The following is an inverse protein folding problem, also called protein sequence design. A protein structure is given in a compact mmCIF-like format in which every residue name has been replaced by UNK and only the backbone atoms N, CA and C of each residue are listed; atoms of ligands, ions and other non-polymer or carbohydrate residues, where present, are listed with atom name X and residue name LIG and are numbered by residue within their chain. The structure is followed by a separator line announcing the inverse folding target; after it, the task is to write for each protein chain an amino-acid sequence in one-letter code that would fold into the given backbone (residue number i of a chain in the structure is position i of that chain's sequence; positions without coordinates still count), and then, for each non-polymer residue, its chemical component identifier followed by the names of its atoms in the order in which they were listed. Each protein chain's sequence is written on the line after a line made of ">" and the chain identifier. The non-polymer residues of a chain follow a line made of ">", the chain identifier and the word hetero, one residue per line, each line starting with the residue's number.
data_IF_503718356400
#
_entry.id   IF_503718356400
#
_cell.length_a   1.000
_cell.length_b   1.000
_cell.length_c   1.000
_cell.angle_alpha   90.00
_cell.angle_beta   90.00
_cell.angle_gamma   90.00
#
_symmetry.space_group_name_H-M   'P 1'
#
loop_
_entity.id
_entity.type
_entity.pdbx_description
1 polymer ?
#
# COMPACT_ATOMS: atom_id res chain seq x y z
N UNK A 1 25.02 -53.36 57.41
CA UNK A 1 26.46 -52.78 57.11
C UNK A 1 27.16 -51.79 55.98
N UNK A 2 26.57 -50.47 56.51
CA UNK A 2 27.91 -50.02 56.70
C UNK A 2 28.43 -49.47 55.55
N UNK A 3 28.88 -48.74 55.12
CA UNK A 3 29.52 -47.10 55.86
C UNK A 3 29.50 -46.37 53.95
N UNK A 4 28.97 -45.21 54.05
CA UNK A 4 29.84 -44.07 54.64
C UNK A 4 30.89 -43.47 53.18
N UNK A 5 30.85 -42.52 52.89
CA UNK A 5 32.24 -41.33 52.91
C UNK A 5 31.98 -41.07 51.42
N UNK A 6 31.56 -39.47 51.20
CA UNK A 6 32.28 -38.14 51.29
C UNK A 6 33.29 -37.58 49.99
N UNK A 7 32.19 -36.53 49.17
CA UNK A 7 33.23 -34.72 49.14
C UNK A 7 34.09 -35.25 47.62
N UNK A 8 33.86 -34.55 46.75
CA UNK A 8 34.69 -33.63 46.14
C UNK A 8 33.70 -32.63 45.54
N UNK A 9 34.13 -31.02 45.58
CA UNK A 9 34.07 -30.07 45.23
C UNK A 9 35.02 -30.17 43.40
N UNK A 10 33.99 -29.09 42.65
CA UNK A 10 34.76 -28.31 41.89
C UNK A 10 34.53 -28.10 40.64
N UNK A 11 34.05 -26.69 40.17
CA UNK A 11 34.69 -26.43 38.98
C UNK A 11 33.18 -25.83 37.70
N UNK A 12 32.62 -24.65 38.32
CA UNK A 12 31.96 -24.13 37.14
C UNK A 12 32.46 -23.82 36.28
N UNK A 13 31.68 -23.98 35.11
CA UNK A 13 32.41 -23.58 33.29
C UNK A 13 30.29 -23.21 32.90
N UNK A 14 30.20 -21.71 32.96
CA UNK A 14 29.38 -21.33 31.90
C UNK A 14 29.63 -21.82 31.04
N UNK A 15 28.70 -22.38 30.05
CA UNK A 15 28.88 -22.66 28.49
C UNK A 15 27.54 -21.74 28.30
N UNK A 16 27.24 -20.33 28.00
CA UNK A 16 26.50 -19.56 27.68
C UNK A 16 25.69 -20.32 26.40
N UNK A 17 24.77 -20.80 25.77
CA UNK A 17 24.09 -21.26 24.82
C UNK A 17 23.36 -19.75 24.18
N UNK A 18 24.17 -19.22 22.86
CA UNK A 18 23.83 -18.21 22.50
C UNK A 18 22.35 -18.73 21.76
N UNK A 19 21.24 -18.64 22.54
CA UNK A 19 19.73 -18.97 21.54
C UNK A 19 19.71 -17.90 20.27
N UNK A 20 20.24 -18.06 19.55
CA UNK A 20 19.53 -17.94 18.18
C UNK A 20 17.86 -17.01 18.04
N UNK A 21 17.52 -16.16 18.01
CA UNK A 21 16.32 -15.86 17.73
C UNK A 21 16.13 -16.04 15.96
N UNK A 22 15.45 -16.90 15.66
CA UNK A 22 14.82 -16.40 14.68
C UNK A 22 13.99 -15.73 14.23
N UNK A 23 13.89 -14.82 13.44
CA UNK A 23 13.17 -13.97 12.35
C UNK A 23 11.75 -14.56 13.09
N UNK A 24 10.96 -14.00 14.05
CA UNK A 24 9.44 -13.67 14.37
C UNK A 24 8.90 -13.14 12.93
N UNK A 25 7.87 -14.02 12.62
CA UNK A 25 6.75 -12.98 11.79
C UNK A 25 6.11 -12.19 12.75
N UNK A 26 6.84 -10.84 12.04
CA UNK A 26 6.11 -9.08 12.82
C UNK A 26 4.67 -9.25 12.02
N UNK A 27 3.90 -9.65 12.90
CA UNK A 27 2.69 -8.60 12.99
C UNK A 27 2.61 -7.41 12.56
N UNK A 28 1.88 -6.78 11.55
CA UNK A 28 1.88 -4.94 11.55
C UNK A 28 1.26 -4.52 12.80
N UNK A 29 2.47 -4.48 14.21
CA UNK A 29 2.24 -2.85 15.34
C UNK A 29 3.05 -1.78 14.34
N UNK A 30 2.33 -1.16 14.36
CA UNK A 30 3.32 0.11 13.70
C UNK A 30 4.64 0.87 13.61
N UNK A 31 5.06 -0.43 14.64
CA UNK A 31 6.12 0.10 15.44
C UNK A 31 7.78 -0.39 14.56
N UNK A 32 8.09 -1.23 13.56
CA UNK A 32 8.71 -2.12 13.08
C UNK A 32 9.52 -1.61 11.83
N UNK A 33 8.95 -1.21 10.99
CA UNK A 33 8.79 -0.82 9.64
C UNK A 33 9.60 0.57 9.32
N UNK A 34 11.03 0.45 8.93
CA UNK A 34 11.91 1.42 8.46
C UNK A 34 11.01 2.27 7.22
N UNK A 35 10.41 3.10 7.92
CA UNK A 35 10.07 4.42 7.03
C UNK A 35 11.21 5.13 6.00
N UNK A 36 12.40 4.97 6.62
CA UNK A 36 13.19 5.99 5.45
C UNK A 36 13.88 4.99 4.44
N UNK A 37 13.71 3.46 4.71
CA UNK A 37 13.91 2.55 3.44
C UNK A 37 12.58 2.24 2.67
N UNK A 38 11.44 2.36 3.16
CA UNK A 38 10.17 2.05 2.48
C UNK A 38 9.51 3.09 2.25
N UNK A 39 9.70 4.48 1.99
CA UNK A 39 9.36 5.78 2.21
C UNK A 39 9.83 6.05 0.64
N UNK A 40 11.05 5.91 -0.06
CA UNK A 40 11.47 5.96 -1.24
C UNK A 40 10.57 5.13 -2.06
N UNK A 41 10.77 3.92 -1.86
CA UNK A 41 9.74 3.08 -2.92
C UNK A 41 8.22 3.06 -2.42
N UNK A 42 7.97 3.42 -2.22
CA UNK A 42 5.80 3.92 -1.67
C UNK A 42 6.31 5.13 -3.36
N UNK A 43 7.28 6.18 -2.71
CA UNK A 43 7.51 7.87 -3.69
C UNK A 43 7.78 6.91 -4.70
N UNK A 44 8.08 6.09 -5.49
CA UNK A 44 8.30 5.72 -6.71
C UNK A 44 7.41 4.99 -7.51
N UNK A 45 6.82 4.10 -6.45
CA UNK A 45 5.38 3.51 -7.05
C UNK A 45 4.18 4.74 -7.05
N UNK A 46 4.04 5.29 -6.46
CA UNK A 46 3.34 6.29 -6.79
C UNK A 46 3.35 7.34 -7.91
N UNK A 47 4.98 7.67 -7.75
CA UNK A 47 5.40 8.40 -9.41
C UNK A 47 5.03 7.42 -10.55
N UNK A 48 5.24 6.33 -10.49
CA UNK A 48 5.10 5.62 -11.81
C UNK A 48 3.66 5.47 -12.51
N UNK A 49 2.75 5.47 -11.27
CA UNK A 49 1.27 5.33 -11.57
C UNK A 49 0.80 7.12 -11.47
N UNK A 50 1.33 7.88 -11.82
CA UNK A 50 0.73 9.41 -11.45
C UNK A 50 -0.20 9.73 -12.28
N UNK A 51 0.34 9.12 -13.61
CA UNK A 51 -0.58 9.62 -14.84
C UNK A 51 -2.04 8.99 -15.14
N UNK A 52 -2.10 7.39 -14.03
CA UNK A 52 -3.19 6.91 -14.09
C UNK A 52 -3.88 7.46 -12.51
N UNK A 53 -3.28 7.57 -11.39
CA UNK A 53 -4.07 8.93 -10.51
C UNK A 53 -4.40 9.82 -10.89
N UNK A 54 -3.74 11.12 -11.70
CA UNK A 54 -4.37 12.07 -12.55
C UNK A 54 -5.48 12.01 -13.46
N UNK A 55 -5.37 11.06 -14.13
CA UNK A 55 -6.55 10.47 -15.53
C UNK A 55 -7.75 10.67 -14.19
N UNK A 56 -7.89 9.34 -12.61
CA UNK A 56 -8.74 8.66 -11.83
C UNK A 56 -9.03 10.30 -11.16
N UNK A 57 -8.67 11.00 -10.87
CA UNK A 57 -8.49 12.47 -9.85
C UNK A 57 -9.66 13.43 -10.67
N UNK A 58 -9.01 14.01 -12.55
CA UNK A 58 -10.00 14.56 -13.21
C UNK A 58 -11.13 13.84 -13.30
N UNK A 59 -11.10 12.78 -13.34
CA UNK A 59 -12.31 11.62 -13.78
C UNK A 59 -13.06 12.14 -12.48
N UNK A 60 -13.08 12.45 -11.15
CA UNK A 60 -13.31 12.48 -9.95
C UNK A 60 -13.93 13.27 -9.98
N UNK A 61 -13.44 14.55 -10.36
CA UNK A 61 -13.66 16.30 -10.60
C UNK A 61 -14.32 16.72 -11.80
N UNK A 62 -14.87 15.44 -12.77
CA UNK A 62 -15.92 16.07 -13.89
C UNK A 62 -17.26 15.02 -13.16
N UNK A 63 -17.09 14.61 -11.75
CA UNK A 63 -19.22 14.05 -11.43
C UNK A 63 -19.61 14.96 -11.17
N UNK A 64 -20.57 14.69 -11.12
CA UNK A 64 -21.57 15.61 -10.82
C UNK A 64 -22.03 15.92 -9.62
N UNK A 65 -21.35 15.16 -8.94
CA UNK A 65 -21.79 14.85 -6.98
C UNK A 65 -20.37 16.00 -6.35
N UNK A 66 -19.11 15.98 -7.67
CA UNK A 66 -18.12 16.67 -6.97
C UNK A 66 -17.93 18.51 -7.52
N UNK A 67 -19.08 18.70 -6.38
CA UNK A 67 -18.74 20.37 -6.98
C UNK A 67 -18.19 21.21 -6.55
N UNK A 68 -17.64 22.12 -6.46
CA UNK A 68 -16.92 23.37 -5.58
C UNK A 68 -16.18 22.70 -4.11
N UNK A 69 -15.31 22.21 -4.60
CA UNK A 69 -14.53 21.61 -3.51
C UNK A 69 -13.72 22.27 -3.43
N UNK A 70 -13.54 22.41 -1.79
CA UNK A 70 -13.02 23.34 -0.59
C UNK A 70 -11.72 22.84 -0.21
N UNK A 71 -11.95 21.27 -0.01
CA UNK A 71 -11.14 21.36 1.06
C UNK A 71 -11.28 19.30 0.53
N UNK A 72 -9.99 18.71 0.46
CA UNK A 72 -10.10 17.68 0.33
C UNK A 72 -8.98 16.77 2.06
N UNK A 73 -9.58 15.43 1.86
CA UNK A 73 -8.80 14.53 3.03
C UNK A 73 -8.39 13.87 2.00
N UNK A 74 -6.33 13.75 1.91
CA UNK A 74 -5.85 12.62 1.57
C UNK A 74 -5.46 11.40 2.52
N UNK A 75 -6.59 10.36 2.73
CA UNK A 75 -5.97 9.54 3.87
C UNK A 75 -5.66 8.23 3.58
N UNK A 76 -4.23 8.03 4.24
CA UNK A 76 -3.33 7.57 4.25
C UNK A 76 -2.66 8.35 2.53
N UNK A 77 -1.86 9.33 2.69
CA UNK A 77 -1.89 9.88 2.38
C UNK A 77 -0.32 9.42 1.41
N UNK A 78 0.62 9.03 2.71
CA UNK A 78 1.65 8.52 2.28
C UNK A 78 2.84 9.49 2.06
N UNK A 79 3.44 9.03 1.40
CA UNK A 79 4.73 10.74 1.37
C UNK A 79 4.04 11.59 0.44
N UNK A 80 3.06 11.41 -0.10
CA UNK A 80 2.33 13.18 -0.71
C UNK A 80 2.15 13.12 -1.95
N UNK A 81 3.12 12.00 -2.83
CA UNK A 81 2.82 12.25 -4.44
C UNK A 81 1.37 12.60 -4.71
N UNK A 82 0.34 11.58 -4.46
CA UNK A 82 -1.03 12.22 -4.45
C UNK A 82 -1.41 13.03 -3.90
N UNK A 83 -0.99 13.55 -2.96
CA UNK A 83 -1.49 15.12 -2.02
C UNK A 83 -1.20 16.01 -3.20
N UNK A 84 -0.03 16.23 -3.80
CA UNK A 84 0.66 17.32 -4.47
C UNK A 84 -0.20 17.34 -5.65
N UNK A 85 -0.32 15.43 -6.38
CA UNK A 85 -1.33 15.79 -7.71
C UNK A 85 -3.16 16.73 -6.84
N UNK A 86 -3.08 15.83 -5.95
CA UNK A 86 -4.90 16.33 -5.72
C UNK A 86 -5.02 17.49 -5.67
N UNK A 87 -3.98 18.54 -4.73
CA UNK A 87 -3.79 19.81 -5.22
C UNK A 87 -3.24 20.71 -6.12
N UNK A 88 -2.87 20.17 -7.47
CA UNK A 88 -3.15 20.35 -8.99
C UNK A 88 -4.29 20.30 -9.76
N UNK A 89 -4.84 19.26 -9.35
CA UNK A 89 -6.20 18.52 -10.02
C UNK A 89 -8.03 19.61 -9.17
N UNK A 90 -7.08 19.85 -8.08
CA UNK A 90 -8.39 21.11 -7.12
C UNK A 90 -7.65 22.10 -6.83
N UNK A 91 -7.54 23.27 -7.81
CA UNK A 91 -6.86 24.31 -7.36
C UNK A 91 -7.35 25.39 -6.53
N UNK A 92 -8.14 25.42 -5.88
CA UNK A 92 -8.95 25.75 -5.48
C UNK A 92 -9.32 25.12 -3.91
N UNK A 93 -9.18 24.11 -3.78
CA UNK A 93 -9.03 23.33 -2.41
C UNK A 93 -7.93 23.44 -1.53
N UNK A 94 -7.85 23.73 -0.54
CA UNK A 94 -7.17 23.11 1.02
C UNK A 94 -6.92 21.51 0.57
N UNK A 95 -6.08 21.06 0.91
CA UNK A 95 -5.62 19.59 1.24
C UNK A 95 -4.99 19.30 2.02
N UNK A 96 -5.59 18.08 2.67
CA UNK A 96 -4.77 18.10 3.79
C UNK A 96 -4.61 16.14 3.87
N UNK A 97 -3.24 16.43 3.55
CA UNK A 97 -2.61 14.55 3.82
C UNK A 97 -2.93 14.19 5.49
N UNK A 98 -3.52 13.16 5.24
CA UNK A 98 -3.42 12.31 6.58
C UNK A 98 -2.78 11.29 6.61
N UNK A 99 -2.17 10.77 7.60
CA UNK A 99 -1.45 9.41 7.81
C UNK A 99 -1.24 9.06 9.26
N UNK A 100 -0.93 7.87 9.23
CA UNK A 100 -0.29 7.41 10.81
C UNK A 100 1.25 8.11 11.48
N UNK A 101 1.91 7.68 9.88
CA UNK A 101 3.62 7.87 10.13
C UNK A 101 4.22 9.31 9.83
N UNK A 102 4.64 9.83 10.93
CA UNK A 102 5.39 11.28 11.01
C UNK A 102 6.31 11.25 9.77
N UNK A 103 7.25 10.13 10.02
CA UNK A 103 7.97 10.79 8.65
C UNK A 103 7.95 10.57 7.31
N UNK A 104 6.68 9.70 6.84
CA UNK A 104 5.72 10.41 5.35
C UNK A 104 5.32 11.28 5.55
N UNK A 105 4.54 12.25 6.68
CA UNK A 105 4.03 13.54 6.52
C UNK A 105 5.54 14.50 6.54
N UNK A 106 6.43 14.45 6.75
CA UNK A 106 7.67 15.25 6.79
C UNK A 106 8.01 15.56 5.02
N UNK A 107 7.83 14.30 4.47
CA UNK A 107 7.97 13.94 2.82
C UNK A 107 7.00 14.76 1.97
N UNK A 108 5.65 14.59 2.75
CA UNK A 108 4.66 15.25 1.89
C UNK A 108 5.34 16.94 1.91
N UNK A 109 5.31 17.65 3.10
CA UNK A 109 5.78 19.05 3.37
C UNK A 109 6.77 19.32 2.21
N UNK A 110 7.98 18.52 2.33
CA UNK A 110 9.16 19.15 1.76
C UNK A 110 8.42 18.51 0.38
N UNK A 111 7.63 17.49 -0.50
CA UNK A 111 7.16 17.79 -1.45
C UNK A 111 6.05 18.84 -1.92
N UNK A 112 5.51 19.24 -1.10
CA UNK A 112 4.68 20.56 -0.90
C UNK A 112 5.44 21.51 -1.43
N UNK A 113 5.73 21.99 -0.94
CA UNK A 113 6.91 23.01 -0.53
C UNK A 113 8.20 23.22 -1.93
N UNK A 114 8.99 21.85 -2.36
CA UNK A 114 9.13 22.07 -4.03
C UNK A 114 8.27 21.99 -5.03
N UNK A 115 7.17 21.94 -4.74
CA UNK A 115 6.18 22.38 -6.09
C UNK A 115 5.52 23.48 -6.02
N UNK A 116 5.83 24.38 -5.05
CA UNK A 116 5.13 25.81 -4.90
C UNK A 116 3.41 25.10 -4.46
N UNK A 117 3.18 24.58 -3.72
CA UNK A 117 2.18 24.19 -3.19
C UNK A 117 1.78 24.01 -1.34
N UNK A 118 2.95 25.05 -1.10
CA UNK A 118 3.03 24.14 0.73
C UNK A 118 2.33 25.57 1.29
N UNK A 119 1.57 26.56 0.93
CA UNK A 119 -0.05 27.10 1.43
C UNK A 119 -1.33 26.39 1.00
N UNK A 120 -1.35 25.71 0.42
CA UNK A 120 -2.70 24.80 0.39
C UNK A 120 -2.09 23.38 0.57
N UNK A 121 -1.49 22.87 0.76
CA UNK A 121 -1.38 20.94 1.39
C UNK A 121 -0.84 21.48 2.85
N UNK A 122 -1.85 20.67 4.20
CA UNK A 122 -1.39 20.76 5.16
C UNK A 122 -1.35 19.25 5.49
N UNK A 123 -0.51 18.83 6.38
CA UNK A 123 -0.51 17.84 7.00
C UNK A 123 -1.22 17.41 8.51
N UNK A 124 -1.83 16.37 8.67
CA UNK A 124 -2.72 15.43 9.96
C UNK A 124 -1.78 14.64 10.55
N UNK A 125 -1.13 14.34 11.40
CA UNK A 125 -1.15 13.27 12.03
C UNK A 125 -1.69 12.53 12.78
N UNK A 126 -2.65 10.91 12.06
CA UNK A 126 -4.30 10.36 12.83
C UNK A 126 -3.41 9.05 12.28
N UNK A 127 -3.97 8.38 13.71
CA UNK A 127 -4.15 6.76 13.34
C UNK A 127 -5.65 6.15 13.24
N UNK A 128 -6.10 6.16 12.06
CA UNK A 128 -7.23 6.01 11.99
C UNK A 128 -7.30 4.05 11.92
N UNK A 129 -8.63 3.61 12.76
CA UNK A 129 -9.97 4.28 13.12
C UNK A 129 -10.05 5.22 14.51
N UNK A 130 -9.12 4.94 15.16
CA UNK A 130 -9.01 5.81 16.47
C UNK A 130 -9.44 7.45 16.34
N UNK A 131 -8.56 8.24 15.62
CA UNK A 131 -8.31 9.61 15.61
C UNK A 131 -9.00 10.12 14.47
N UNK A 132 -10.30 9.37 13.74
CA UNK A 132 -11.52 9.80 12.81
C UNK A 132 -12.31 11.21 13.68
N UNK A 133 -12.14 11.46 14.85
CA UNK A 133 -12.49 12.35 15.55
C UNK A 133 -11.89 13.94 15.29
N UNK A 134 -10.32 13.46 14.70
CA UNK A 134 -9.40 14.91 14.59
C UNK A 134 -9.54 15.42 13.15
N UNK A 135 -10.04 14.80 12.38
CA UNK A 135 -10.41 15.26 11.08
C UNK A 135 -11.58 16.01 10.85
N UNK A 136 -10.76 17.00 9.84
CA UNK A 136 -12.16 17.90 9.87
C UNK A 136 -13.07 17.79 8.68
N UNK A 137 -14.30 18.28 8.80
CA UNK A 137 -15.20 18.02 7.34
C UNK A 137 -14.98 18.08 6.34
N UNK A 138 -15.18 18.00 5.68
CA UNK A 138 -14.50 17.81 3.46
C UNK A 138 -15.41 17.89 2.66
N UNK A 139 -15.14 18.23 1.30
CA UNK A 139 -16.05 18.11 0.43
C UNK A 139 -15.63 16.72 -0.73
N UNK A 140 -14.36 16.48 -0.51
CA UNK A 140 -13.96 15.20 -0.69
C UNK A 140 -12.88 14.50 -0.06
N UNK A 141 -13.31 13.37 0.34
CA UNK A 141 -12.17 12.24 0.92
C UNK A 141 -11.55 11.20 -0.16
N UNK A 142 -10.48 11.48 -0.94
CA UNK A 142 -9.79 10.88 -0.91
C UNK A 142 -8.86 9.73 -0.07
N UNK A 143 -8.96 8.07 -0.65
CA UNK A 143 -8.43 7.53 0.13
C UNK A 143 -8.01 6.23 -1.19
N UNK A 144 -6.67 5.93 -0.99
CA UNK A 144 -6.28 5.16 -1.87
C UNK A 144 -4.95 4.02 -1.38
N UNK A 145 -5.47 2.97 -1.74
CA UNK A 145 -4.66 1.40 -1.34
C UNK A 145 -4.00 1.76 0.43
N UNK A 146 -5.16 2.04 1.13
CA UNK A 146 -5.62 2.73 2.36
C UNK A 146 -6.83 1.85 3.10
N UNK A 147 -7.39 1.59 3.05
CA UNK A 147 -8.99 1.21 3.39
C UNK A 147 -8.82 -0.87 4.00
N UNK A 148 -7.82 -1.14 3.26
CA UNK A 148 -6.98 -2.74 3.61
C UNK A 148 -6.79 -2.63 4.48
N UNK A 149 -5.60 -1.99 4.76
CA UNK A 149 -4.92 -2.02 6.46
C UNK A 149 -5.88 -1.41 7.40
N UNK A 150 -7.27 -1.54 7.25
CA UNK A 150 -7.94 -1.29 8.92
C UNK A 150 -8.88 -2.01 8.83
N UNK A 151 -9.43 -2.83 9.94
CA UNK A 151 -9.90 -3.80 10.24
C UNK A 151 -11.34 -3.67 10.45
N UNK A 152 -11.94 -2.99 10.68
CA UNK A 152 -13.31 -2.02 10.65
C UNK A 152 -13.45 -1.50 9.10
N UNK A 153 -13.17 -1.68 7.84
CA UNK A 153 -13.61 -0.99 7.02
C UNK A 153 -14.80 -0.05 6.61
N UNK A 154 -16.06 -1.12 7.42
CA UNK A 154 -17.40 -0.45 7.06
C UNK A 154 -17.85 1.18 8.07
N UNK A 155 -16.85 0.52 9.51
CA UNK A 155 -16.87 1.65 10.27
C UNK A 155 -15.85 2.82 9.93
N UNK A 156 -14.70 2.67 9.55
CA UNK A 156 -14.44 3.75 8.55
C UNK A 156 -14.96 4.49 7.94
N UNK A 157 -15.63 3.82 6.76
CA UNK A 157 -16.27 4.38 5.80
C UNK A 157 -17.71 5.20 6.35
N UNK A 158 -18.36 4.77 7.46
CA UNK A 158 -19.63 5.32 8.33
C UNK A 158 -18.94 6.87 8.51
N UNK A 159 -17.84 6.52 9.60
CA UNK A 159 -16.94 7.90 9.89
C UNK A 159 -16.81 8.93 8.80
N UNK A 160 -16.21 8.17 7.46
CA UNK A 160 -16.01 9.41 6.58
C UNK A 160 -17.54 9.78 5.76
N UNK A 161 -18.43 9.07 5.73
CA UNK A 161 -19.80 9.48 5.54
C UNK A 161 -20.04 10.76 6.47
N UNK A 162 -19.60 10.74 7.84
CA UNK A 162 -19.85 11.73 9.05
C UNK A 162 -19.41 12.42 8.91
N UNK A 163 -18.14 12.76 7.76
CA UNK A 163 -17.60 13.66 8.19
C UNK A 163 -17.38 14.66 6.59
N UNK A 164 -17.99 13.99 5.43
CA UNK A 164 -18.54 14.73 4.38
C UNK A 164 -19.56 15.62 5.27
N UNK A 165 -19.72 16.73 3.82
CA UNK A 165 -20.31 17.98 3.88
C UNK A 165 -21.19 17.44 3.25
N UNK A 166 -22.41 18.50 3.44
CA UNK A 166 -23.75 18.36 2.09
C UNK A 166 -23.63 18.43 0.90
N UNK A 167 -23.58 16.94 -0.23
CA UNK A 167 -23.03 17.24 -0.92
C UNK A 167 -21.65 16.55 -1.48
N UNK A 168 -20.66 16.39 -0.52
CA UNK A 168 -19.52 16.04 -0.34
C UNK A 168 -19.68 14.54 -0.88
N UNK A 169 -18.34 13.83 -1.05
CA UNK A 169 -17.97 12.23 -1.44
C UNK A 169 -17.02 12.08 -1.08
N UNK A 170 -16.90 10.70 -1.55
CA UNK A 170 -15.55 9.76 -0.90
C UNK A 170 -15.33 9.28 -2.42
N UNK A 171 -14.18 9.03 -2.61
CA UNK A 171 -13.67 8.67 -4.05
C UNK A 171 -12.04 7.55 -3.00
N UNK A 172 -12.89 6.57 -3.13
CA UNK A 172 -12.04 5.66 -2.69
C UNK A 172 -11.41 4.63 -4.19
N UNK A 173 -9.75 4.30 -4.02
CA UNK A 173 -9.08 3.99 -5.35
C UNK A 173 -8.42 2.95 -4.10
N UNK A 174 -9.57 0.95 -4.16
CA UNK A 174 -9.03 -0.08 -3.71
C UNK A 174 -9.46 -0.91 -4.83
N UNK A 175 -8.83 -2.05 -5.16
CA UNK A 175 -8.73 -3.11 -6.27
C UNK A 175 -7.95 -2.38 -7.57
N UNK A 176 -8.59 -3.56 -8.51
CA UNK A 176 -7.92 -3.14 -9.27
C UNK A 176 -7.88 -4.98 -10.36
N UNK A 177 -6.45 -4.27 -11.35
CA UNK A 177 -5.64 -5.67 -11.74
C UNK A 177 -4.38 -5.81 -10.91
N UNK A 178 -4.36 -7.11 -10.85
CA UNK A 178 -2.61 -7.00 -10.31
C UNK A 178 -1.32 -6.62 -11.51
N UNK A 179 -0.58 -6.68 -10.78
CA UNK A 179 0.56 -5.95 -11.77
C UNK A 179 0.79 -7.16 -12.59
N UNK A 180 1.37 -6.87 -13.74
CA UNK A 180 1.81 -7.61 -14.52
C UNK A 180 3.42 -7.25 -15.17
N UNK A 181 4.52 -7.83 -15.01
CA UNK A 181 5.39 -7.48 -15.41
C UNK A 181 6.30 -7.75 -15.78
N UNK A 182 6.25 -9.12 -16.43
CA UNK A 182 6.49 -10.66 -17.41
C UNK A 182 5.91 -10.94 -18.38
N UNK A 183 5.87 -11.66 -19.39
CA UNK A 183 5.08 -12.53 -20.10
C UNK A 183 4.92 -13.81 -19.43
N UNK A 184 4.15 -14.19 -19.70
CA UNK A 184 3.75 -15.86 -19.25
C UNK A 184 4.37 -16.98 -18.98
N UNK A 185 5.13 -16.81 -20.11
CA UNK A 185 6.55 -17.63 -20.04
C UNK A 185 7.58 -17.05 -20.57
N UNK A 186 8.35 -17.40 -19.48
CA UNK A 186 9.63 -16.54 -19.33
C UNK A 186 10.92 -17.05 -19.82
N UNK A 187 10.63 -18.23 -20.10
CA UNK A 187 11.86 -18.70 -20.90
C UNK A 187 12.83 -19.79 -19.40
N UNK A 188 12.41 -19.86 -18.70
CA UNK A 188 12.39 -20.23 -16.88
C UNK A 188 11.73 -20.59 -16.18
N UNK A 189 11.85 -21.54 -15.64
CA UNK A 189 11.19 -22.20 -14.77
C UNK A 189 9.63 -22.70 -15.31
N UNK A 190 8.53 -22.44 -14.67
CA UNK A 190 7.04 -23.21 -14.94
C UNK A 190 6.49 -21.86 -16.00
N UNK A 191 6.07 -21.54 -16.88
CA UNK A 191 5.31 -20.77 -17.17
C UNK A 191 4.11 -20.08 -16.12
N UNK A 192 4.02 -19.11 -15.90
CA UNK A 192 2.88 -18.11 -14.84
C UNK A 192 3.47 -18.11 -13.87
N UNK A 193 4.90 -17.54 -13.42
CA UNK A 193 5.43 -17.10 -12.41
C UNK A 193 4.19 -15.93 -11.89
N UNK A 194 3.74 -15.22 -12.27
CA UNK A 194 3.05 -13.97 -11.83
C UNK A 194 2.30 -14.45 -11.80
N UNK A 195 1.22 -15.60 -11.63
CA UNK A 195 0.03 -15.91 -11.23
C UNK A 195 0.19 -16.55 -9.80
N UNK A 196 0.98 -17.42 -9.97
CA UNK A 196 1.23 -18.38 -8.36
C UNK A 196 1.61 -17.20 -7.48
N UNK A 197 2.49 -16.21 -7.91
CA UNK A 197 2.73 -15.10 -6.86
C UNK A 197 1.32 -14.07 -6.30
N UNK A 198 0.94 -14.08 -7.16
CA UNK A 198 -0.50 -13.46 -6.99
C UNK A 198 -1.26 -14.35 -5.96
N UNK A 199 -1.72 -16.02 -6.46
CA UNK A 199 -2.47 -16.82 -5.26
C UNK A 199 -1.44 -16.89 -4.21
N UNK A 200 -0.59 -16.89 -3.96
CA UNK A 200 0.22 -16.68 -2.92
C UNK A 200 0.18 -15.26 -2.37
N UNK A 201 0.52 -14.01 -2.90
CA UNK A 201 -0.18 -12.68 -2.14
C UNK A 201 -1.19 -12.85 -1.99
N UNK A 202 -2.54 -13.20 -2.57
CA UNK A 202 -3.61 -13.45 -2.13
C UNK A 202 -4.22 -14.00 -0.70
N UNK A 203 -3.37 -15.19 -0.59
CA UNK A 203 -3.30 -16.06 0.98
C UNK A 203 -2.40 -15.32 2.17
N UNK A 204 -1.72 -14.51 1.59
CA UNK A 204 -1.08 -13.55 2.73
C UNK A 204 -1.63 -12.64 2.90
N UNK A 205 -2.48 -11.63 2.11
CA UNK A 205 -3.07 -10.68 2.57
C UNK A 205 -4.72 -10.78 3.01
N UNK A 206 -5.27 -12.21 3.07
CA UNK A 206 -5.98 -12.88 3.75
C UNK A 206 -5.54 -12.67 5.48
N UNK A 207 -4.57 -13.45 5.54
CA UNK A 207 -3.83 -13.91 6.75
C UNK A 207 -3.66 -12.70 7.50
N UNK A 208 -3.12 -11.53 6.75
CA UNK A 208 -2.51 -10.06 7.30
C UNK A 208 -4.16 -9.11 7.88
N UNK A 209 -5.01 -9.68 6.93
CA UNK A 209 -5.77 -8.50 7.16
C UNK A 209 -7.08 -9.38 8.63
N UNK A 210 -6.42 -10.50 8.73
CA UNK A 210 -7.42 -11.32 9.79
C UNK A 210 -5.92 -11.08 11.12
N UNK A 211 -5.45 -10.24 11.25
CA UNK A 211 -4.41 -9.62 12.39
C UNK A 211 -4.91 -8.23 12.89
N UNK A 212 -5.60 -7.63 11.95
CA UNK A 212 -5.41 -6.28 12.29
C UNK A 212 -6.32 -5.96 13.37
N UNK A 213 -6.38 -5.01 14.23
CA UNK A 213 -7.50 -4.85 15.40
C UNK A 213 -8.47 -4.76 15.05
N UNK A 214 -9.44 -4.61 15.41
CA UNK A 214 -10.90 -4.84 15.26
C UNK A 214 -11.36 -5.71 13.69
N UNK A 215 -10.61 -5.94 13.02
CA UNK A 215 -10.62 -7.10 11.96
C UNK A 215 -12.22 -7.59 12.05
N UNK A 216 -13.06 -7.49 10.57
CA UNK A 216 -14.19 -7.49 10.34
C UNK A 216 -13.89 -7.98 8.83
N UNK A 217 -14.70 -9.98 8.30
CA UNK A 217 -14.57 -10.01 6.86
C UNK A 217 -16.01 -9.40 6.76
N UNK A 218 -15.44 -8.26 5.73
CA UNK A 218 -15.77 -7.87 4.37
C UNK A 218 -15.99 -8.34 3.45
N UNK A 219 -17.03 -8.49 2.55
CA UNK A 219 -17.02 -8.47 0.92
C UNK A 219 -16.64 -7.65 0.57
N UNK A 220 -15.44 -7.04 -0.58
CA UNK A 220 -15.24 -6.08 -0.95
C UNK A 220 -15.71 -5.81 -2.66
N UNK A 221 -17.27 -5.81 -1.80
CA UNK A 221 -18.29 -4.73 -2.92
C UNK A 221 -18.11 -3.14 -1.97
N UNK A 222 -17.52 -2.25 -2.51
CA UNK A 222 -17.56 -1.47 -2.13
C UNK A 222 -18.56 -0.21 -2.40
N UNK A 223 -19.74 -0.45 -3.83
CA UNK A 223 -20.60 0.09 -3.84
C UNK A 223 -21.54 -0.38 -2.68
N UNK A 224 -21.62 -1.57 -2.24
CA UNK A 224 -22.94 -1.94 -1.51
C UNK A 224 -22.41 -1.79 -0.11
N UNK A 225 -20.99 -1.46 0.28
CA UNK A 225 -20.99 -1.14 1.49
C UNK A 225 -20.91 0.68 1.85
N UNK A 226 -20.77 1.37 0.78
CA UNK A 226 -21.40 2.98 0.45
C UNK A 226 -22.63 2.93 0.87
N UNK A 227 -23.36 1.52 0.46
CA UNK A 227 -24.89 2.16 0.34
C UNK A 227 -25.27 2.13 1.80
N UNK A 228 -24.18 1.05 2.67
CA UNK A 228 -24.86 0.42 4.08
C UNK A 228 -24.71 1.55 4.86
N UNK A 229 -23.63 2.45 4.73
CA UNK A 229 -23.44 3.69 5.54
C UNK A 229 -24.28 5.03 4.91
N UNK A 230 -24.97 4.83 3.67
CA UNK A 230 -25.82 5.60 3.76
C UNK A 230 -25.44 6.68 2.58
N UNK A 231 -23.59 6.52 2.39
CA UNK A 231 -23.51 7.23 0.75
C UNK A 231 -23.92 6.66 -0.65
N UNK A 232 -24.62 7.68 -1.64
CA UNK A 232 -24.69 6.77 -2.94
C UNK A 232 -24.33 7.06 -4.21
N UNK A 233 -23.98 5.41 -4.36
CA UNK A 233 -22.69 5.40 -5.89
C UNK A 233 -23.29 6.34 -6.35
N UNK A 234 -21.90 7.51 -6.99
CA UNK A 234 -21.67 8.10 -8.26
C UNK A 234 -20.92 7.53 -9.41
N UNK A 235 -20.11 6.62 -9.19
CA UNK A 235 -19.70 6.16 -10.10
C UNK A 235 -18.71 4.71 -9.79
N UNK A 236 -18.08 4.45 -10.75
CA UNK A 236 -16.79 3.22 -10.74
C UNK A 236 -16.42 3.25 -12.24
N UNK A 237 -15.12 3.73 -12.09
CA UNK A 237 -13.72 3.55 -13.07
C UNK A 237 -12.81 2.90 -13.10
N UNK A 238 -11.94 1.91 -13.81
CA UNK A 238 -10.65 1.31 -13.84
C UNK A 238 -9.96 2.24 -14.83
N UNK A 239 -8.38 2.64 -14.00
CA UNK A 239 -7.35 3.20 -15.12
C UNK A 239 -6.22 2.56 -15.27
N UNK A 240 -6.06 2.44 -16.38
CA UNK A 240 -4.81 2.02 -17.01
C UNK A 240 -3.54 2.43 -16.51
N UNK A 241 -2.44 1.44 -16.11
CA UNK A 241 -1.06 1.52 -16.56
C UNK A 241 -0.87 1.04 -17.29
N UNK A 242 0.00 1.37 -17.94
CA UNK A 242 0.20 0.43 -19.53
C UNK A 242 2.13 1.14 -19.84
N UNK A 243 3.07 0.79 -19.30
CA UNK A 243 4.11 0.66 -19.68
C UNK A 243 4.95 -0.34 -20.67
N UNK A 244 5.33 -0.15 -21.30
CA UNK A 244 5.51 -1.38 -22.79
C UNK A 244 7.24 -1.52 -22.69
N UNK A 245 7.30 -2.65 -22.64
CA UNK A 245 8.97 -2.65 -22.91
C UNK A 245 9.77 -2.07 -23.98
N UNK A 246 10.93 -1.85 -24.02
CA UNK A 246 11.86 -2.47 -22.78
C UNK A 246 12.20 -0.76 -22.07
N UNK A 247 11.90 -1.51 -20.73
CA UNK A 247 11.35 -0.59 -19.48
C UNK A 247 13.28 -0.18 -19.12
N UNK A 248 13.11 1.16 -18.68
CA UNK A 248 14.71 1.85 -18.00
C UNK A 248 14.20 2.44 -17.36
N UNK A 249 15.97 3.13 -16.28
CA UNK A 249 15.78 4.01 -15.08
C UNK A 249 14.38 3.40 -13.95
N UNK A 250 13.82 4.55 -13.09
CA UNK A 250 12.13 4.12 -12.42
C UNK A 250 11.66 2.92 -12.33
N UNK A 251 11.14 3.12 -13.96
CA UNK A 251 10.05 1.58 -14.20
C UNK A 251 11.11 0.47 -14.33
N UNK A 252 11.73 0.43 -14.72
CA UNK A 252 12.72 -1.08 -14.32
C UNK A 252 13.34 -1.35 -12.90
N UNK A 253 13.66 -0.35 -12.15
CA UNK A 253 14.09 -0.03 -10.47
C UNK A 253 12.54 -0.96 -10.06
N UNK A 254 11.42 0.16 -10.00
CA UNK A 254 10.38 -0.41 -9.62
C UNK A 254 10.30 -2.15 -9.85
N UNK A 255 10.20 -2.63 -11.03
CA UNK A 255 10.19 -3.71 -11.37
C UNK A 255 11.02 -5.09 -10.23
N UNK A 256 12.38 -4.24 -10.56
CA UNK A 256 13.26 -5.17 -9.48
C UNK A 256 12.74 -5.25 -7.49
N UNK A 257 12.64 -4.16 -7.63
CA UNK A 257 12.27 -3.54 -6.24
C UNK A 257 11.27 -4.79 -5.81
N UNK A 258 10.03 -4.68 -6.65
CA UNK A 258 9.00 -5.06 -5.96
C UNK A 258 9.00 -6.93 -6.13
N UNK A 259 9.69 -7.52 -7.41
CA UNK A 259 10.23 -8.92 -7.31
C UNK A 259 11.07 -8.94 -6.00
N UNK A 260 11.71 -8.08 -5.59
CA UNK A 260 12.88 -8.34 -4.71
C UNK A 260 11.85 -8.97 -2.90
N UNK A 261 11.03 -7.82 -3.05
CA UNK A 261 9.99 -7.48 -1.89
C UNK A 261 9.03 -8.49 -1.92
N UNK A 262 8.73 -8.98 -3.36
CA UNK A 262 7.84 -10.35 -3.60
C UNK A 262 8.04 -11.74 -2.72
N UNK A 263 9.57 -11.85 -3.05
CA UNK A 263 10.70 -12.41 -2.81
C UNK A 263 10.60 -12.67 -1.30
N UNK A 264 10.68 -11.67 -0.84
CA UNK A 264 11.39 -11.57 1.00
C UNK A 264 9.32 -12.26 2.00
N UNK A 265 8.96 -11.45 1.31
CA UNK A 265 7.26 -11.58 2.09
C UNK A 265 6.30 -12.87 1.61
N UNK A 266 7.04 -13.31 0.77
CA UNK A 266 6.01 -14.94 0.08
C UNK A 266 7.02 -15.72 0.16
N UNK A 267 8.31 -15.71 0.84
CA UNK A 267 8.96 -16.86 0.93
C UNK A 267 8.69 -17.94 1.61
N UNK A 268 7.70 -18.41 2.38
CA UNK A 268 7.17 -19.19 3.18
C UNK A 268 5.41 -20.04 2.57
N UNK A 269 5.33 -18.82 1.61
CA UNK A 269 4.11 -19.30 0.57
C UNK A 269 4.42 -19.90 -0.86
N UNK A 270 5.29 -19.68 -1.48
CA UNK A 270 6.28 -20.02 -2.77
C UNK A 270 6.58 -21.20 -2.60
N UNK A 271 6.84 -22.11 -3.78
CA UNK A 271 8.11 -23.13 -4.10
C UNK A 271 8.73 -23.14 -3.94
N UNK A 272 10.19 -23.59 -3.71
CA UNK A 272 11.34 -23.68 -3.83
C UNK A 272 11.68 -23.52 -5.32
N UNK A 273 11.28 -24.07 -6.24
CA UNK A 273 11.39 -23.72 -7.91
C UNK A 273 10.91 -22.36 -8.09
N UNK A 274 9.46 -21.65 -7.50
CA UNK A 274 9.80 -20.36 -7.47
C UNK A 274 10.47 -19.49 -7.30
N UNK A 275 10.87 -19.64 -6.18
CA UNK A 275 11.90 -19.01 -5.45
C UNK A 275 13.10 -19.17 -5.88
N UNK A 276 13.44 -19.66 -6.77
CA UNK A 276 14.92 -20.04 -7.13
C UNK A 276 14.60 -18.96 -8.78
N UNK A 277 13.55 -19.48 -9.55
CA UNK A 277 13.42 -18.73 -10.47
C UNK A 277 13.27 -17.09 -9.80
N UNK A 278 12.74 -16.65 -9.26
CA UNK A 278 12.60 -15.42 -8.41
C UNK A 278 14.14 -14.53 -7.96
N UNK A 279 14.80 -15.67 -7.61
CA UNK A 279 16.50 -15.21 -7.45
C UNK A 279 17.26 -15.64 -8.59
N UNK A 280 16.76 -16.16 -9.33
CA UNK A 280 17.84 -15.55 -11.18
C UNK A 280 17.57 -14.51 -11.66
N UNK A 281 15.90 -14.00 -11.67
CA UNK A 281 15.13 -12.47 -12.07
C UNK A 281 15.96 -11.67 -11.02
N UNK A 282 16.43 -11.71 -10.11
CA UNK A 282 16.73 -10.72 -9.44
C UNK A 282 18.65 -10.59 -9.12
N UNK A 283 19.63 -11.93 -9.93
CA UNK A 283 20.33 -11.72 -9.82
C UNK A 283 20.93 -10.66 -11.17
N UNK A 284 21.91 -9.81 -11.13
CA UNK A 284 22.02 -8.66 -11.89
C UNK A 284 23.38 -9.50 -13.11
N UNK A 285 24.30 -10.45 -12.54
CA UNK A 285 24.66 -11.47 -13.64
C UNK A 285 23.90 -12.30 -14.45
N UNK A 286 22.81 -13.06 -13.87
CA UNK A 286 21.85 -13.94 -14.79
C UNK A 286 21.92 -13.58 -16.15
N UNK A 287 21.93 -14.19 -17.37
CA UNK A 287 21.32 -13.73 -18.70
C UNK A 287 19.74 -13.24 -18.48
N UNK A 288 19.25 -14.26 -17.74
CA UNK A 288 17.65 -14.05 -17.54
C UNK A 288 17.17 -13.20 -16.76
N UNK A 289 18.39 -12.45 -15.80
CA UNK A 289 17.99 -11.61 -14.72
C UNK A 289 17.25 -10.14 -15.50
N UNK A 290 16.10 -9.84 -14.86
CA UNK A 290 15.14 -8.23 -15.00
C UNK A 290 16.05 -7.41 -15.30
N UNK A 291 17.67 -7.16 -14.81
CA UNK A 291 18.57 -6.00 -15.51
C UNK A 291 18.72 -5.97 -16.87
N UNK A 292 18.26 -7.47 -17.40
CA UNK A 292 18.61 -7.37 -18.67
C UNK A 292 18.15 -7.88 -19.61
N UNK A 293 16.69 -8.11 -19.11
CA UNK A 293 15.20 -8.79 -20.31
C UNK A 293 14.84 -7.21 -20.83
N UNK A 294 14.54 -7.50 -21.87
CA UNK A 294 13.65 -6.31 -23.00
C UNK A 294 12.36 -6.73 -23.00
N UNK A 295 11.95 -7.88 -22.16
CA UNK A 295 10.54 -7.72 -22.47
C UNK A 295 9.61 -7.64 -20.97
N UNK A 296 10.47 -7.31 -20.24
CA UNK A 296 9.82 -6.65 -19.07
C UNK A 296 8.94 -5.17 -19.52
N UNK A 297 7.89 -5.62 -18.72
CA UNK A 297 6.76 -4.32 -18.43
C UNK A 297 6.01 -3.90 -17.62
N UNK A 298 5.11 -3.09 -17.61
CA UNK A 298 4.11 -2.46 -16.24
C UNK A 298 2.83 -2.57 -17.36
N UNK A 299 1.75 -3.66 -16.58
CA UNK A 299 0.44 -3.23 -16.64
C UNK A 299 -0.15 -3.91 -15.80
N UNK A 300 -1.15 -2.61 -14.69
CA UNK A 300 -1.80 -2.87 -14.31
C UNK A 300 -2.99 -1.65 -14.40
N UNK A 301 -3.88 -2.16 -13.25
CA UNK A 301 -5.01 -0.74 -13.29
C UNK A 301 -5.47 -0.76 -11.58
N UNK A 302 -6.26 0.35 -11.70
CA UNK A 302 -6.59 0.42 -10.36
C UNK A 302 -8.01 1.00 -10.23
N UNK A 303 -8.77 0.29 -9.72
CA UNK A 303 -10.25 1.02 -9.64
C UNK A 303 -10.22 1.98 -8.41
N UNK A 304 -11.09 3.17 -8.79
CA UNK A 304 -11.89 4.16 -8.18
C UNK A 304 -13.38 4.05 -8.06
N UNK A 305 -13.66 3.88 -6.68
CA UNK A 305 -15.16 3.93 -6.54
C UNK A 305 -15.51 5.22 -5.83
N UNK A 306 -16.29 5.97 -6.54
CA UNK A 306 -16.98 7.63 -5.85
C UNK A 306 -18.64 7.54 -5.34
N UNK A 307 -18.49 7.70 -3.62
CA UNK A 307 -20.23 8.01 -3.82
C UNK A 307 -20.01 9.03 -3.01
N UNK A 308 -21.15 9.50 -3.00
CA UNK A 308 -21.63 10.97 -2.74
C UNK A 308 -22.40 11.08 -1.14
N UNK A 309 -22.78 11.92 -0.33
CA UNK A 309 -23.68 12.30 0.56
C UNK A 309 -24.86 13.07 0.04
N UNK A 310 -26.06 13.00 -0.05
CA UNK A 310 -27.09 13.38 -0.71
C UNK A 310 -27.91 14.42 -0.03
#
# INVERSE_FOLDING_TARGET
>A
MTKHIKHGHGGHGHHGRSQGHGPTAHGHEGGDLDWDVMGPSLEHEAELGLQQYREAARWVAGLPAVREVRRVLDVGSGPGVITCLLAEEFPAAEIIAVDGTPVLLERVRARAERLDLGDRVRTLYAELPADLGKLAEADLIWAANSLHHMGDQRGVLAGFAGLLRPGGAVALVEGGLPTRQLPRDIGIGRPGLEARIDAAAADWFADMRATLPDARQETEDWNALFGEVGLKPQGTRSFLLDLPGPLSGLARDHVVENFARQREVLADRLTAEDLAVIDRLLDPADPAGLHRRDDVFVLSARTVQVAGRL
#
